data_IF_171328934527
#
_entry.id   IF_171328934527
#
_cell.length_a   1.000
_cell.length_b   1.000
_cell.length_c   1.000
_cell.angle_alpha   90.00
_cell.angle_beta   90.00
_cell.angle_gamma   90.00
#
_symmetry.space_group_name_H-M   'P 1'
#
loop_
_entity.id
_entity.type
_entity.pdbx_description
1 polymer ?
#
# COMPACT_ATOMS: atom_id res chain seq x y z
N UNK A 1 -11.54 12.13 -17.61
CA UNK A 1 -10.19 12.25 -18.13
C UNK A 1 -10.70 14.07 -17.85
N UNK A 2 -10.24 14.49 -16.30
CA UNK A 2 -10.27 15.71 -16.05
C UNK A 2 -9.85 16.18 -15.02
N UNK A 3 -8.63 17.13 -14.91
CA UNK A 3 -8.14 17.67 -13.66
C UNK A 3 -6.55 16.59 -13.99
N UNK A 4 -5.77 17.14 -14.00
CA UNK A 4 -4.26 17.35 -14.58
C UNK A 4 -3.59 18.73 -14.13
N UNK A 5 -3.78 19.65 -13.74
CA UNK A 5 -3.19 20.85 -13.90
C UNK A 5 -1.95 20.93 -14.02
N UNK A 6 -1.21 19.63 -12.91
CA UNK A 6 0.11 19.69 -13.12
C UNK A 6 1.09 18.93 -13.81
N UNK A 7 0.23 17.96 -15.02
CA UNK A 7 0.75 17.68 -16.09
C UNK A 7 1.11 18.24 -16.90
N UNK A 8 0.57 19.83 -17.18
CA UNK A 8 0.93 20.99 -17.77
C UNK A 8 2.41 21.85 -17.25
N UNK A 9 2.62 21.05 -15.85
CA UNK A 9 3.90 22.23 -15.38
C UNK A 9 5.58 21.17 -15.69
N UNK A 10 4.98 19.91 -15.26
CA UNK A 10 6.40 19.31 -15.31
C UNK A 10 6.65 18.27 -16.25
N UNK A 11 7.48 18.06 -17.20
CA UNK A 11 7.95 17.20 -18.32
C UNK A 11 7.88 16.15 -17.54
N UNK A 12 8.35 15.87 -16.43
CA UNK A 12 8.38 14.40 -15.96
C UNK A 12 7.33 13.63 -15.57
N UNK A 13 6.83 14.30 -14.95
CA UNK A 13 5.34 14.21 -14.48
C UNK A 13 4.48 13.53 -15.53
N UNK A 14 4.37 14.89 -16.68
CA UNK A 14 3.80 14.19 -18.16
C UNK A 14 4.47 13.45 -18.72
N UNK A 15 5.28 12.58 -18.54
CA UNK A 15 5.92 11.95 -19.37
C UNK A 15 5.30 10.49 -18.42
N UNK A 16 5.27 10.29 -17.18
CA UNK A 16 5.41 9.65 -16.08
C UNK A 16 3.90 9.24 -16.21
N UNK A 17 2.89 10.57 -16.40
CA UNK A 17 1.51 9.85 -16.65
C UNK A 17 0.95 9.09 -17.44
N UNK A 18 1.67 9.51 -19.14
CA UNK A 18 1.51 8.77 -19.94
C UNK A 18 1.83 7.85 -20.42
N UNK A 19 2.84 7.15 -19.33
CA UNK A 19 3.53 5.87 -18.88
C UNK A 19 2.53 5.33 -18.39
N UNK A 20 2.20 5.53 -17.34
CA UNK A 20 0.87 4.98 -16.28
C UNK A 20 -0.46 4.81 -17.30
N UNK A 21 -1.03 5.74 -18.08
CA UNK A 21 -1.78 5.53 -18.65
C UNK A 21 -1.47 4.00 -19.66
N UNK A 22 -0.32 4.17 -20.40
CA UNK A 22 -0.11 3.31 -21.41
C UNK A 22 -0.09 1.83 -20.99
N UNK A 23 0.52 1.86 -19.74
CA UNK A 23 0.53 0.16 -18.80
C UNK A 23 -1.09 0.00 -18.47
N UNK A 24 -1.65 1.12 -18.03
CA UNK A 24 -2.88 0.90 -17.53
C UNK A 24 -4.08 0.41 -18.33
N UNK A 25 -3.98 1.29 -19.70
CA UNK A 25 -4.84 0.59 -20.66
C UNK A 25 -4.72 -0.70 -20.98
N UNK A 26 -3.73 -1.38 -21.61
CA UNK A 26 -3.14 -2.52 -21.40
C UNK A 26 -3.74 -3.71 -20.34
N UNK A 27 -3.64 -3.21 -19.06
CA UNK A 27 -3.68 -3.88 -18.03
C UNK A 27 -5.37 -4.40 -17.86
N UNK A 28 -5.82 -3.19 -17.99
CA UNK A 28 -7.49 -4.19 -18.20
C UNK A 28 -8.01 -4.51 -19.56
N UNK A 29 -7.20 -4.38 -20.56
CA UNK A 29 -7.54 -5.50 -21.59
C UNK A 29 -6.79 -6.86 -21.13
N UNK A 30 -5.76 -6.91 -20.48
CA UNK A 30 -5.86 -8.37 -20.27
C UNK A 30 -6.11 -8.21 -18.63
N UNK A 31 -7.99 -7.52 -17.77
CA UNK A 31 -8.14 -8.53 -16.84
C UNK A 31 -7.46 -7.78 -15.40
N UNK A 32 -6.56 -7.09 -15.77
CA UNK A 32 -5.10 -6.60 -14.38
C UNK A 32 -4.46 -7.70 -14.68
N UNK A 33 -3.96 -8.75 -15.54
CA UNK A 33 -2.98 -9.74 -15.43
C UNK A 33 -1.69 -9.62 -16.25
N UNK A 34 -0.94 -8.08 -15.99
CA UNK A 34 0.37 -8.23 -16.87
C UNK A 34 1.21 -8.62 -16.32
N UNK A 35 2.84 -9.63 -16.53
CA UNK A 35 3.64 -9.59 -16.51
C UNK A 35 4.44 -9.57 -17.24
N UNK A 36 5.75 -8.45 -16.44
CA UNK A 36 6.93 -8.08 -16.71
C UNK A 36 6.95 -7.09 -18.42
N UNK A 37 8.02 -7.25 -18.58
CA UNK A 37 8.11 -5.86 -19.74
C UNK A 37 7.96 -6.75 -20.95
N UNK A 38 6.95 -6.84 -21.98
CA UNK A 38 6.82 -7.42 -23.20
C UNK A 38 7.20 -6.34 -24.34
N UNK A 39 8.02 -5.48 -25.04
CA UNK A 39 8.39 -5.11 -26.21
C UNK A 39 8.08 -5.37 -27.33
N UNK A 40 7.53 -6.78 -27.64
CA UNK A 40 7.15 -7.06 -28.91
C UNK A 40 5.25 -6.55 -28.58
N UNK A 41 4.87 -5.66 -27.51
CA UNK A 41 3.76 -5.19 -27.84
C UNK A 41 3.85 -3.72 -27.68
N UNK A 42 3.39 -2.93 -28.86
CA UNK A 42 3.94 -1.57 -29.17
C UNK A 42 3.33 -0.45 -27.74
N UNK A 43 2.37 -1.11 -27.20
CA UNK A 43 1.69 -0.22 -25.51
C UNK A 43 2.95 -0.82 -24.91
N UNK A 44 3.65 -1.59 -24.81
CA UNK A 44 4.50 -1.63 -23.60
C UNK A 44 6.07 -0.55 -23.91
N UNK A 45 6.55 -0.85 -25.50
CA UNK A 45 7.24 0.06 -25.92
C UNK A 45 6.71 1.04 -25.80
N UNK A 46 6.08 1.57 -26.41
CA UNK A 46 5.50 3.43 -25.80
C UNK A 46 5.71 3.80 -24.79
N UNK A 47 5.26 3.22 -23.44
CA UNK A 47 4.99 3.18 -22.20
C UNK A 47 7.13 3.36 -21.65
N UNK A 48 7.37 2.15 -22.36
CA UNK A 48 9.15 2.14 -21.59
C UNK A 48 9.75 3.43 -21.94
N UNK A 49 9.22 4.02 -23.56
CA UNK A 49 9.57 5.17 -23.77
C UNK A 49 9.36 6.57 -23.19
N UNK A 50 8.38 6.54 -22.95
CA UNK A 50 7.59 7.57 -21.71
C UNK A 50 8.45 7.38 -19.89
N UNK A 51 8.42 6.23 -19.75
CA UNK A 51 9.30 6.33 -18.87
C UNK A 51 10.64 6.62 -19.32
N UNK A 52 11.62 6.45 -20.14
CA UNK A 52 12.83 6.83 -19.83
C UNK A 52 12.78 8.16 -20.14
N UNK A 53 11.78 9.06 -21.03
CA UNK A 53 11.81 10.18 -20.90
C UNK A 53 11.66 11.11 -19.96
N UNK A 54 10.64 10.52 -18.54
CA UNK A 54 10.09 10.92 -17.58
C UNK A 54 11.58 10.98 -16.93
N UNK A 55 12.41 9.86 -16.69
CA UNK A 55 13.38 9.55 -16.13
C UNK A 55 15.01 10.55 -16.66
N UNK A 56 14.66 10.48 -17.91
CA UNK A 56 15.73 11.99 -18.41
C UNK A 56 15.84 13.11 -17.99
N UNK A 57 14.78 13.70 -17.36
CA UNK A 57 14.26 15.10 -17.14
C UNK A 57 13.94 14.84 -15.74
N UNK A 58 13.92 13.93 -15.08
CA UNK A 58 14.63 14.04 -13.56
C UNK A 58 15.81 13.68 -13.55
N UNK A 59 16.95 13.28 -14.10
CA UNK A 59 18.25 13.25 -13.99
C UNK A 59 18.77 14.49 -14.24
N UNK A 60 18.33 15.06 -15.73
CA UNK A 60 18.85 16.33 -16.07
C UNK A 60 18.55 17.42 -14.92
N UNK A 61 17.49 17.15 -13.54
CA UNK A 61 16.95 17.86 -12.65
C UNK A 61 17.73 18.23 -12.18
N UNK A 62 18.07 16.57 -11.33
CA UNK A 62 19.03 16.52 -10.66
C UNK A 62 20.67 16.92 -11.00
N UNK A 63 20.88 16.69 -12.42
CA UNK A 63 22.31 17.39 -12.63
C UNK A 63 22.48 18.99 -12.68
N UNK A 64 20.93 19.55 -12.36
CA UNK A 64 21.07 21.06 -12.13
C UNK A 64 21.13 21.47 -10.87
N UNK A 65 21.65 22.59 -10.70
CA UNK A 65 21.48 23.24 -9.10
C UNK A 65 20.09 23.52 -8.95
N UNK A 66 19.04 23.30 -9.40
CA UNK A 66 17.71 23.92 -9.73
C UNK A 66 16.84 23.79 -7.89
N UNK A 67 16.57 24.82 -7.29
CA UNK A 67 16.40 25.29 -6.14
C UNK A 67 15.03 24.46 -5.73
N UNK A 68 14.14 24.08 -6.52
CA UNK A 68 12.89 23.21 -6.90
C UNK A 68 13.39 22.15 -7.21
N UNK A 69 14.04 21.13 -6.77
CA UNK A 69 14.63 19.92 -7.26
C UNK A 69 14.24 19.06 -6.05
N UNK A 70 14.76 19.93 -4.90
CA UNK A 70 13.96 19.03 -3.22
C UNK A 70 13.14 19.06 -3.76
N UNK A 71 12.05 19.89 -4.03
CA UNK A 71 10.48 19.86 -3.94
C UNK A 71 9.38 19.15 -4.10
N UNK A 72 10.39 18.39 -5.48
CA UNK A 72 9.50 17.44 -6.63
C UNK A 72 9.94 15.70 -6.47
N UNK A 73 11.64 15.97 -6.00
CA UNK A 73 12.57 14.54 -5.46
C UNK A 73 13.01 15.02 -4.82
N UNK A 74 12.75 14.09 -3.60
CA UNK A 74 13.50 13.96 -2.71
C UNK A 74 14.90 13.63 -2.73
N UNK A 75 15.92 13.75 -1.85
CA UNK A 75 17.33 13.38 -2.14
C UNK A 75 17.47 11.86 -2.36
N UNK A 76 17.78 11.47 -3.19
CA UNK A 76 17.92 9.75 -3.01
C UNK A 76 19.06 9.61 -2.33
N UNK A 77 20.28 10.06 -1.89
CA UNK A 77 21.36 9.88 -1.18
C UNK A 77 21.40 10.49 -0.13
N UNK A 78 21.87 9.97 0.83
CA UNK A 78 22.34 9.97 2.48
C UNK A 78 22.97 11.67 2.90
N UNK A 79 23.92 11.97 1.87
CA UNK A 79 24.64 13.16 1.84
C UNK A 79 23.83 14.62 1.83
N UNK A 80 22.80 14.32 0.51
CA UNK A 80 22.38 15.53 -0.16
C UNK A 80 21.13 15.89 0.96
N UNK A 81 20.45 14.47 2.02
CA UNK A 81 19.72 15.19 2.74
C UNK A 81 20.02 16.16 3.79
N UNK A 82 21.42 16.23 4.34
CA UNK A 82 21.76 16.92 5.65
C UNK A 82 22.44 18.59 4.51
N UNK A 83 22.38 18.84 3.22
CA UNK A 83 22.46 20.57 3.11
C UNK A 83 21.08 20.57 2.22
N UNK A 84 19.87 19.77 2.07
CA UNK A 84 18.72 19.88 2.39
C UNK A 84 18.00 20.59 3.57
N UNK A 85 18.27 20.10 4.46
CA UNK A 85 18.28 21.17 6.00
C UNK A 85 18.69 22.30 6.17
N UNK A 86 20.02 22.27 5.84
CA UNK A 86 20.49 24.11 5.12
C UNK A 86 19.54 25.23 4.83
N UNK A 87 19.24 24.96 3.60
CA UNK A 87 18.47 25.31 2.37
C UNK A 87 17.35 25.92 2.78
N UNK A 88 16.62 25.09 3.36
CA UNK A 88 15.01 25.22 3.24
C UNK A 88 14.05 25.93 4.35
N UNK A 89 14.85 26.59 5.10
CA UNK A 89 14.23 27.70 5.92
C UNK A 89 14.06 28.73 5.16
N UNK A 90 13.88 29.14 3.60
CA UNK A 90 13.07 30.25 3.08
C UNK A 90 12.54 30.29 1.86
N UNK A 91 12.20 29.26 1.42
CA UNK A 91 11.79 29.14 0.30
C UNK A 91 10.67 27.76 -0.50
N UNK A 92 9.51 27.90 0.62
CA UNK A 92 8.22 27.11 0.63
C UNK A 92 7.21 27.83 -0.55
N UNK A 93 7.37 27.78 -1.89
CA UNK A 93 6.37 28.35 -2.76
C UNK A 93 6.60 27.64 -4.01
N UNK A 94 5.29 27.59 -4.27
CA UNK A 94 4.39 27.15 -5.44
C UNK A 94 4.50 25.57 -6.33
N UNK A 95 5.09 24.09 -5.32
CA UNK A 95 4.73 22.91 -5.33
C UNK A 95 3.69 22.54 -4.63
N UNK A 96 2.68 22.21 -5.06
CA UNK A 96 1.37 21.94 -4.27
C UNK A 96 1.98 21.10 -2.92
N UNK A 97 1.69 21.07 -1.93
CA UNK A 97 1.44 20.16 -0.84
C UNK A 97 0.99 18.71 -0.88
N UNK A 98 -0.17 18.48 -1.82
CA UNK A 98 -0.60 17.12 -2.15
C UNK A 98 0.83 16.42 -3.04
N UNK A 99 1.63 16.66 -3.63
CA UNK A 99 2.66 16.12 -4.11
C UNK A 99 3.62 15.77 -3.80
N UNK A 100 4.47 16.19 -2.79
CA UNK A 100 4.76 15.95 -1.60
C UNK A 100 4.21 14.81 -0.83
N UNK A 101 3.15 15.31 -0.11
CA UNK A 101 2.13 13.95 0.26
C UNK A 101 2.11 12.83 -1.12
N UNK A 102 1.99 12.93 -1.92
CA UNK A 102 1.92 11.37 -2.85
C UNK A 102 3.42 10.96 -2.84
N UNK A 103 4.50 11.59 -3.00
CA UNK A 103 5.80 11.21 -2.84
C UNK A 103 5.74 10.44 -1.26
N UNK A 104 5.38 11.31 -0.73
CA UNK A 104 5.86 10.30 0.91
C UNK A 104 4.93 9.40 1.06
N UNK A 105 4.01 9.15 0.55
CA UNK A 105 2.40 7.82 0.32
C UNK A 105 3.47 6.52 -0.40
N UNK A 106 4.19 7.36 -1.43
CA UNK A 106 5.28 6.15 -2.50
C UNK A 106 6.06 5.32 -1.50
N UNK A 107 6.84 6.76 -1.10
CA UNK A 107 8.20 6.54 -0.23
C UNK A 107 7.66 5.39 0.55
N UNK A 108 6.52 5.92 1.49
CA UNK A 108 6.49 4.83 2.33
C UNK A 108 5.86 3.45 1.90
N UNK A 109 5.00 3.14 1.43
CA UNK A 109 4.94 1.81 -0.47
C UNK A 109 5.60 1.25 -0.52
N UNK A 110 7.01 2.05 -0.90
CA UNK A 110 8.09 1.18 -1.18
C UNK A 110 8.95 0.77 -0.53
N UNK A 111 8.66 0.79 0.59
CA UNK A 111 9.46 -0.17 2.00
C UNK A 111 9.07 -1.48 1.63
N UNK A 112 7.98 -1.64 1.19
CA UNK A 112 7.37 -3.44 0.98
C UNK A 112 7.94 -3.92 -0.19
N UNK A 113 8.51 -2.88 -1.11
CA UNK A 113 8.90 -3.50 -2.26
C UNK A 113 10.58 -2.96 -3.14
N UNK A 114 11.29 -3.25 -1.95
CA UNK A 114 13.06 -3.17 -2.27
C UNK A 114 13.68 -3.93 -0.90
N UNK A 115 14.96 -3.40 -1.48
CA UNK A 115 16.20 -4.12 -0.03
C UNK A 115 16.31 -3.09 0.99
N UNK A 116 15.42 -1.96 0.95
CA UNK A 116 15.91 -0.97 1.98
C UNK A 116 14.45 -0.06 2.76
N UNK A 117 15.19 0.71 3.46
CA UNK A 117 13.89 1.39 4.34
C UNK A 117 13.68 2.68 3.91
N UNK A 118 12.45 3.20 3.71
CA UNK A 118 12.01 4.13 3.16
C UNK A 118 12.36 5.12 2.99
N UNK A 119 12.77 6.24 1.68
CA UNK A 119 14.21 6.92 1.28
C UNK A 119 13.80 8.82 1.97
N UNK A 120 12.54 8.59 2.37
CA UNK A 120 11.85 10.14 2.47
C UNK A 120 11.62 9.57 4.06
N UNK A 121 11.30 9.44 4.54
CA UNK A 121 10.27 9.03 5.96
C UNK A 121 11.40 8.46 6.57
N UNK A 122 12.64 7.28 6.45
CA UNK A 122 13.54 6.98 7.79
C UNK A 122 14.66 7.96 8.49
N UNK A 123 14.26 9.43 7.97
CA UNK A 123 14.95 10.08 8.35
C UNK A 123 14.15 11.06 10.04
N UNK A 124 12.63 11.40 10.21
CA UNK A 124 12.55 11.37 11.55
C UNK A 124 12.12 10.40 12.24
N UNK A 125 12.82 10.46 13.36
CA UNK A 125 12.09 9.94 14.21
C UNK A 125 11.83 11.57 15.21
N UNK A 126 10.05 11.07 14.37
CA UNK A 126 8.83 11.69 14.20
C UNK A 126 8.45 11.60 15.62
N UNK A 127 9.20 12.84 16.78
CA UNK A 127 9.11 12.77 18.11
C UNK A 127 7.92 12.63 18.21
N UNK A 128 7.22 11.93 19.14
CA UNK A 128 5.71 11.59 19.96
C UNK A 128 4.66 12.51 20.03
N UNK A 129 5.77 13.43 20.52
CA UNK A 129 5.12 14.86 20.46
C UNK A 129 4.58 15.51 19.20
N UNK A 130 5.13 15.27 18.13
CA UNK A 130 5.12 16.20 16.79
C UNK A 130 4.04 15.48 15.93
N UNK A 131 3.67 13.82 15.66
CA UNK A 131 2.66 13.34 15.87
C UNK A 131 1.28 13.46 16.21
N UNK A 132 1.69 13.70 17.74
CA UNK A 132 0.48 14.24 18.70
C UNK A 132 -0.27 15.71 18.95
N UNK A 133 0.49 16.55 18.53
CA UNK A 133 0.27 17.80 18.26
C UNK A 133 0.17 18.08 16.39
N UNK A 134 0.35 17.71 15.67
CA UNK A 134 -0.37 17.43 14.21
C UNK A 134 -1.53 16.90 13.76
N UNK A 135 -1.75 15.60 14.27
CA UNK A 135 -2.65 14.52 14.19
C UNK A 135 -3.87 15.13 14.81
N UNK A 136 -3.30 15.33 16.47
CA UNK A 136 -4.77 15.34 17.36
C UNK A 136 -4.87 16.21 18.18
N UNK A 137 -3.79 17.78 17.69
CA UNK A 137 -4.86 18.95 18.59
C UNK A 137 -5.91 19.40 18.10
N UNK A 138 -6.11 19.28 16.43
CA UNK A 138 -7.66 19.92 16.49
C UNK A 138 -8.16 18.57 15.87
N UNK A 139 -9.87 18.55 16.34
CA UNK A 139 -10.51 17.02 16.35
C UNK A 139 -10.71 17.45 14.79
N UNK A 140 -11.42 16.03 14.20
CA UNK A 140 -11.88 16.33 12.68
C UNK A 140 -13.22 17.05 12.23
N UNK A 141 -13.22 18.18 11.54
CA UNK A 141 -14.34 18.39 11.45
C UNK A 141 -14.68 18.79 9.43
N UNK A 142 -13.60 18.00 8.99
CA UNK A 142 -13.71 17.94 7.43
C UNK A 142 -13.25 16.07 6.95
N UNK A 143 -13.70 15.45 6.03
CA UNK A 143 -13.54 14.15 5.39
C UNK A 143 -12.03 14.71 5.16
N UNK A 144 -11.47 15.22 4.63
CA UNK A 144 -9.79 16.10 4.68
C UNK A 144 -9.30 16.37 5.61
N UNK A 145 -9.82 16.01 6.75
CA UNK A 145 -8.95 16.31 8.32
C UNK A 145 -8.51 14.66 8.58
N UNK A 146 -9.82 13.76 8.51
CA UNK A 146 -9.54 12.60 8.68
C UNK A 146 -8.55 11.63 7.68
N UNK A 147 -8.88 12.23 6.48
CA UNK A 147 -7.96 11.81 5.43
C UNK A 147 -6.22 11.78 5.76
N UNK A 148 -6.07 13.50 5.85
CA UNK A 148 -4.43 13.78 6.51
C UNK A 148 -4.13 13.34 7.44
N UNK A 149 -5.31 13.05 8.50
CA UNK A 149 -3.95 12.42 9.60
C UNK A 149 -4.07 10.90 9.72
N UNK A 150 -5.26 10.21 9.07
CA UNK A 150 -5.11 8.57 8.35
C UNK A 150 -3.89 8.19 7.68
N UNK A 151 -3.15 9.20 6.81
CA UNK A 151 -2.19 9.03 5.75
C UNK A 151 -0.92 9.11 6.35
N UNK A 152 -0.81 10.58 7.36
CA UNK A 152 0.52 10.75 8.26
C UNK A 152 0.61 9.18 8.79
N UNK A 153 -0.67 8.58 9.69
CA UNK A 153 0.02 7.41 10.12
C UNK A 153 -0.07 5.95 9.66
N UNK A 154 -0.41 6.34 8.72
CA UNK A 154 -0.48 5.37 7.37
C UNK A 154 1.52 5.41 7.07
N UNK A 155 2.01 6.27 7.02
CA UNK A 155 3.03 6.89 6.25
C UNK A 155 3.79 5.96 7.74
N UNK A 156 3.76 5.78 8.54
CA UNK A 156 4.70 5.30 9.81
C UNK A 156 4.68 4.01 9.92
N UNK A 157 3.40 3.85 9.67
CA UNK A 157 2.78 2.39 9.80
C UNK A 157 3.23 1.10 8.89
N UNK A 158 3.35 1.76 7.85
CA UNK A 158 3.88 0.93 6.65
C UNK A 158 5.27 0.53 6.78
N UNK A 159 6.01 1.53 6.77
CA UNK A 159 7.63 1.33 6.97
C UNK A 159 7.70 0.27 7.94
N UNK A 160 6.83 0.11 9.16
CA UNK A 160 7.03 -0.29 10.40
C UNK A 160 6.86 -2.29 10.33
N UNK A 161 5.56 -2.19 9.38
CA UNK A 161 5.57 -3.25 9.02
C UNK A 161 6.00 -3.86 7.91
N UNK A 162 6.82 -3.88 6.82
CA UNK A 162 7.52 -3.72 5.91
C UNK A 162 9.13 -4.36 6.55
N UNK A 163 9.36 -3.85 7.93
CA UNK A 163 10.26 -3.90 8.44
C UNK A 163 9.91 -5.35 9.61
N UNK A 164 9.00 -5.69 10.16
CA UNK A 164 8.59 -6.44 10.78
C UNK A 164 7.92 -8.01 10.19
N UNK A 165 7.11 -8.21 9.04
CA UNK A 165 6.92 -8.95 8.14
C UNK A 165 7.97 -10.05 7.95
N UNK A 166 9.05 -9.55 7.17
CA UNK A 166 10.28 -10.30 6.72
C UNK A 166 10.94 -11.14 7.46
N UNK A 167 10.86 -10.91 8.83
CA UNK A 167 11.47 -11.42 9.91
C UNK A 167 11.30 -12.56 10.70
N UNK A 168 12.30 -13.39 10.43
CA UNK A 168 12.52 -14.78 11.34
C UNK A 168 11.58 -14.78 12.81
N UNK A 169 11.25 -15.71 13.40
CA UNK A 169 11.03 -16.22 14.93
C UNK A 169 12.22 -15.24 15.90
N UNK A 170 13.44 -15.51 15.34
CA UNK A 170 14.61 -15.92 16.30
C UNK A 170 15.20 -14.11 16.05
N UNK A 171 14.98 -13.53 14.99
CA UNK A 171 15.21 -11.97 14.33
C UNK A 171 14.24 -11.27 15.24
N UNK A 172 13.14 -11.70 15.53
CA UNK A 172 11.90 -10.73 15.89
C UNK A 172 11.72 -10.86 17.52
N UNK A 173 12.53 -12.22 18.00
CA UNK A 173 12.89 -12.19 19.66
C UNK A 173 13.93 -11.12 19.92
N UNK A 174 14.77 -11.10 19.33
CA UNK A 174 16.48 -10.50 19.54
C UNK A 174 16.01 -9.36 19.49
N UNK A 175 15.16 -8.52 18.72
CA UNK A 175 14.84 -7.25 18.45
C UNK A 175 13.11 -6.78 19.63
N UNK A 176 12.64 -7.97 20.08
CA UNK A 176 11.04 -7.93 20.24
C UNK A 176 11.36 -6.41 21.45
N UNK A 177 11.94 -6.11 21.94
CA UNK A 177 11.64 -4.89 23.13
C UNK A 177 11.41 -3.59 22.34
N UNK A 178 12.18 -3.43 21.19
CA UNK A 178 12.16 -2.44 20.75
C UNK A 178 11.18 -2.34 19.92
N UNK A 179 10.78 -3.32 19.07
CA UNK A 179 9.97 -3.44 18.12
C UNK A 179 8.11 -3.73 18.78
N UNK A 180 8.33 -4.40 19.84
CA UNK A 180 6.96 -4.55 20.80
C UNK A 180 6.71 -2.55 21.36
N UNK A 181 7.58 -2.07 21.79
CA UNK A 181 7.65 -0.16 21.97
C UNK A 181 7.29 0.48 21.17
N UNK A 182 7.41 0.04 19.76
CA UNK A 182 7.22 0.47 18.65
C UNK A 182 5.61 0.44 18.21
N UNK A 183 5.21 -0.81 18.06
CA UNK A 183 4.19 -1.52 18.16
C UNK A 183 2.86 -0.78 18.70
N UNK A 184 3.16 -0.83 20.25
CA UNK A 184 2.51 -0.40 21.18
C UNK A 184 2.38 1.01 20.75
N UNK A 185 3.47 2.26 20.45
CA UNK A 185 2.79 3.36 20.20
C UNK A 185 2.16 3.63 19.29
N UNK A 186 2.32 2.89 18.18
CA UNK A 186 1.80 3.19 16.80
C UNK A 186 0.21 2.83 17.13
N UNK A 187 0.05 1.39 17.84
CA UNK A 187 -1.63 1.45 17.79
C UNK A 187 -2.10 2.20 18.98
N UNK A 188 -1.26 2.72 19.85
CA UNK A 188 -1.55 4.04 20.85
C UNK A 188 -2.45 5.27 20.30
N UNK A 189 -1.73 5.73 18.49
CA UNK A 189 -1.77 6.69 17.95
C UNK A 189 -3.28 6.34 17.09
N UNK A 190 -3.36 5.19 16.70
CA UNK A 190 -4.62 4.50 15.72
C UNK A 190 -5.80 4.44 16.70
N UNK A 191 -5.70 4.34 18.50
CA UNK A 191 -6.35 4.24 19.59
C UNK A 191 -7.81 5.79 19.27
N UNK A 192 -6.42 6.41 19.34
CA UNK A 192 -6.82 7.62 19.72
C UNK A 192 -7.35 8.32 18.37
N UNK A 193 -6.73 8.29 17.21
CA UNK A 193 -7.64 8.12 15.99
C UNK A 193 -9.03 7.63 15.58
N UNK A 194 -8.90 6.43 16.37
CA UNK A 194 -10.49 5.81 16.06
C UNK A 194 -11.30 6.45 16.66
N UNK A 195 -11.29 6.74 18.30
CA UNK A 195 -11.91 7.70 18.97
C UNK A 195 -12.59 9.07 17.95
N UNK A 196 -11.60 9.92 17.69
CA UNK A 196 -12.44 10.79 16.52
C UNK A 196 -12.91 10.49 15.48
N UNK A 197 -12.63 9.45 14.82
CA UNK A 197 -12.97 8.96 13.58
C UNK A 197 -14.37 8.70 13.93
N UNK A 198 -14.66 8.17 14.89
CA UNK A 198 -16.06 7.27 15.74
C UNK A 198 -17.01 8.59 16.19
N UNK A 199 -16.53 9.49 16.73
CA UNK A 199 -17.46 10.81 17.08
C UNK A 199 -17.35 11.97 15.55
N UNK A 200 -16.50 11.88 14.49
CA UNK A 200 -16.69 12.56 13.17
C UNK A 200 -17.64 11.84 12.34
N UNK A 201 -17.91 10.26 12.14
CA UNK A 201 -19.03 10.03 11.71
C UNK A 201 -20.12 9.58 12.43
N UNK A 202 -20.33 9.73 13.40
CA UNK A 202 -21.84 10.05 13.93
C UNK A 202 -22.05 11.51 14.30
N UNK A 203 -21.46 12.59 14.16
CA UNK A 203 -22.10 13.94 13.92
C UNK A 203 -22.28 13.99 12.46
N UNK A 204 -21.03 14.02 11.31
CA UNK A 204 -21.17 14.31 10.25
C UNK A 204 -21.87 13.34 9.20
N UNK A 205 -21.90 11.74 9.14
CA UNK A 205 -21.70 10.87 7.81
C UNK A 205 -22.59 11.39 7.42
N UNK A 206 -23.90 11.04 7.82
CA UNK A 206 -25.65 11.24 7.52
C UNK A 206 -25.73 12.52 6.70
N UNK A 207 -25.07 13.54 7.49
CA UNK A 207 -25.63 14.71 6.50
C UNK A 207 -24.00 15.46 5.64
N UNK A 208 -23.07 14.63 5.01
CA UNK A 208 -21.89 14.77 3.94
C UNK A 208 -22.54 14.02 2.73
N UNK A 209 -21.88 14.34 1.50
CA UNK A 209 -22.09 13.85 -0.21
C UNK A 209 -21.84 12.51 -0.07
N UNK A 210 -22.20 12.10 -0.94
CA UNK A 210 -22.10 10.35 -1.39
C UNK A 210 -20.45 10.18 -1.66
N UNK A 211 -19.74 11.13 -2.21
CA UNK A 211 -18.40 10.98 -2.78
C UNK A 211 -17.81 10.97 -1.23
N UNK A 212 -18.28 11.77 -0.27
CA UNK A 212 -17.22 12.04 1.47
C UNK A 212 -17.57 10.64 1.97
N UNK A 213 -19.07 10.13 1.72
CA UNK A 213 -19.41 9.60 2.63
C UNK A 213 -18.40 8.04 1.73
N UNK A 214 -18.21 7.66 0.37
CA UNK A 214 -17.54 6.62 0.16
C UNK A 214 -15.79 6.74 0.63
N UNK A 215 -15.35 8.30 0.53
CA UNK A 215 -14.18 8.11 1.24
C UNK A 215 -13.64 8.02 2.23
N UNK A 216 -15.16 7.93 3.68
CA UNK A 216 -15.00 7.83 4.59
C UNK A 216 -15.20 6.29 4.92
N UNK A 217 -16.28 5.74 4.18
CA UNK A 217 -16.22 4.16 4.22
C UNK A 217 -14.81 3.59 3.60
N UNK A 218 -14.08 4.24 2.72
CA UNK A 218 -12.74 3.62 2.28
C UNK A 218 -11.73 4.11 3.26
N UNK A 219 -11.73 4.92 4.27
CA UNK A 219 -10.82 5.36 5.19
C UNK A 219 -10.95 4.65 6.60
N UNK A 220 -12.25 4.25 6.78
CA UNK A 220 -12.36 3.35 7.38
C UNK A 220 -11.78 1.77 7.26
N UNK A 221 -11.66 1.31 6.18
CA UNK A 221 -11.05 -0.11 5.55
C UNK A 221 -9.60 0.36 5.76
N UNK A 222 -8.92 1.28 5.38
CA UNK A 222 -8.05 1.63 5.74
C UNK A 222 -7.21 1.31 6.89
N UNK A 223 -8.00 2.34 7.33
CA UNK A 223 -7.65 2.44 9.21
C UNK A 223 -7.50 0.89 9.68
N UNK A 224 -8.78 0.32 9.32
CA UNK A 224 -8.93 -1.06 10.29
C UNK A 224 -7.91 -1.92 9.42
N UNK A 225 -7.88 -2.14 8.64
CA UNK A 225 -6.60 -3.13 7.97
C UNK A 225 -5.09 -2.84 8.53
N UNK A 226 -4.82 -1.54 8.83
CA UNK A 226 -3.62 -1.03 9.39
C UNK A 226 -3.59 -1.37 10.73
N UNK A 227 -4.69 -1.48 11.65
CA UNK A 227 -4.66 -1.72 12.83
C UNK A 227 -4.44 -3.16 12.87
N UNK A 228 -5.28 -4.28 12.03
CA UNK A 228 -5.38 -5.20 12.42
C UNK A 228 -3.73 -5.71 12.21
N UNK A 229 -2.95 -5.15 10.74
CA UNK A 229 -1.49 -5.63 10.61
C UNK A 229 -0.92 -5.22 12.04
N UNK A 230 -0.57 -4.23 12.13
CA UNK A 230 -0.32 -3.91 13.40
C UNK A 230 -0.14 -4.68 14.89
N UNK A 231 -1.29 -5.36 15.20
CA UNK A 231 -1.47 -5.91 16.01
C UNK A 231 -0.96 -7.24 15.54
N UNK A 232 -1.01 -7.98 14.50
CA UNK A 232 -0.33 -9.37 14.14
C UNK A 232 1.22 -9.46 13.96
N UNK A 233 1.51 -8.30 13.17
CA UNK A 233 2.81 -8.47 12.83
C UNK A 233 3.92 -8.66 13.69
N UNK A 234 4.35 -9.10 14.91
CA UNK A 234 4.79 -9.43 15.53
C UNK A 234 4.56 -11.17 15.63
N UNK A 235 3.14 -11.52 15.45
CA UNK A 235 3.14 -12.83 16.05
C UNK A 235 3.87 -13.76 15.03
N UNK A 236 5.02 -14.71 15.05
CA UNK A 236 5.70 -15.09 13.98
C UNK A 236 5.03 -16.73 14.08
N UNK A 237 3.59 -16.79 14.21
CA UNK A 237 3.33 -18.59 14.06
C UNK A 237 1.67 -18.18 13.77
N UNK A 238 1.09 -19.36 14.17
CA UNK A 238 -0.32 -19.56 14.30
C UNK A 238 -1.39 -18.27 14.67
N UNK A 239 -1.82 -16.95 13.68
CA UNK A 239 -2.89 -16.31 14.49
C UNK A 239 -3.65 -16.39 15.28
N UNK A 240 -3.77 -16.08 16.88
CA UNK A 240 -4.52 -16.82 17.73
C UNK A 240 -6.53 -16.18 17.36
N UNK A 241 -6.87 -17.05 17.56
CA UNK A 241 -8.58 -17.61 17.28
C UNK A 241 -9.70 -16.39 17.77
N UNK A 242 -9.08 -15.70 18.75
CA UNK A 242 -9.21 -14.52 19.95
C UNK A 242 -9.06 -13.50 18.98
N UNK A 243 -8.93 -13.32 18.11
CA UNK A 243 -8.66 -12.15 16.50
C UNK A 243 -9.71 -12.56 15.46
N UNK A 244 -10.37 -13.63 15.22
CA UNK A 244 -11.10 -13.12 14.46
C UNK A 244 -12.25 -12.52 14.18
N UNK A 245 -12.94 -11.92 15.35
CA UNK A 245 -13.59 -11.39 15.42
C UNK A 245 -13.20 -9.76 14.57
N UNK A 246 -12.22 -9.64 14.53
CA UNK A 246 -11.09 -8.29 14.06
C UNK A 246 -11.19 -8.93 12.40
N UNK A 247 -10.76 -9.76 12.20
CA UNK A 247 -11.06 -10.20 10.46
C UNK A 247 -12.38 -10.16 10.27
N UNK A 248 -13.18 -10.76 11.12
CA UNK A 248 -14.79 -10.33 10.12
C UNK A 248 -15.13 -9.17 10.29
N UNK A 249 -14.76 -8.40 11.26
CA UNK A 249 -15.29 -6.62 11.08
C UNK A 249 -14.48 -6.15 9.49
N UNK A 250 -13.15 -6.54 10.07
CA UNK A 250 -12.71 -5.87 8.60
C UNK A 250 -13.41 -6.27 7.14
N UNK A 251 -13.64 -7.54 6.99
CA UNK A 251 -14.11 -8.14 5.95
C UNK A 251 -15.77 -7.77 5.69
N UNK A 252 -16.20 -7.43 6.64
CA UNK A 252 -17.38 -6.58 6.62
C UNK A 252 -17.46 -5.39 6.24
N UNK A 253 -16.75 -5.01 6.78
CA UNK A 253 -16.47 -3.27 6.11
C UNK A 253 -15.99 -3.08 4.64
N UNK A 254 -15.62 -4.44 4.26
CA UNK A 254 -14.84 -4.44 3.16
C UNK A 254 -16.24 -4.89 1.98
N UNK A 255 -17.67 -5.74 2.59
CA UNK A 255 -18.29 -6.39 1.94
C UNK A 255 -19.56 -5.33 1.71
N UNK A 256 -19.62 -4.11 2.78
CA UNK A 256 -20.49 -3.05 2.55
C UNK A 256 -19.96 -1.81 1.36
N UNK A 257 -18.72 -1.77 1.84
CA UNK A 257 -18.12 -0.82 0.99
C UNK A 257 -18.53 -1.30 -0.68
N UNK A 258 -18.45 -2.58 -1.20
CA UNK A 258 -18.55 -2.88 -2.44
C UNK A 258 -19.75 -2.96 -3.19
N UNK A 259 -20.88 -3.88 -2.28
CA UNK A 259 -21.98 -3.81 -1.78
C UNK A 259 -22.62 -1.80 -2.30
N UNK A 260 -22.39 -1.14 -2.03
CA UNK A 260 -22.91 0.35 -1.99
C UNK A 260 -22.36 1.61 -2.92
N UNK A 261 -20.99 0.72 -3.94
CA UNK A 261 -20.33 1.24 -4.49
C UNK A 261 -20.05 0.72 -6.16
N UNK A 262 -21.18 1.12 -6.93
CA UNK A 262 -21.00 0.34 -8.43
C UNK A 262 -19.62 0.55 -9.11
N UNK A 263 -19.10 1.81 -9.07
CA UNK A 263 -18.28 2.30 -9.77
C UNK A 263 -17.34 2.27 -9.58
N UNK A 264 -16.27 1.39 -9.64
CA UNK A 264 -14.86 0.93 -9.49
C UNK A 264 -13.85 1.09 -10.02
N UNK A 265 -13.17 1.82 -9.69
CA UNK A 265 -12.14 2.21 -10.76
C UNK A 265 -10.76 1.25 -11.12
N UNK A 266 -10.08 0.97 -12.30
CA UNK A 266 -9.32 -0.21 -12.23
C UNK A 266 -7.64 0.22 -11.72
N UNK A 267 -7.71 1.51 -11.17
CA UNK A 267 -6.63 1.83 -10.69
C UNK A 267 -6.94 2.85 -9.69
N UNK A 268 -5.61 3.04 -8.90
CA UNK A 268 -6.06 3.84 -7.20
C UNK A 268 -4.34 4.51 -6.87
N UNK A 269 -4.32 5.80 -7.33
CA UNK A 269 -2.66 6.02 -6.59
C UNK A 269 -3.04 6.86 -5.79
N UNK A 270 -3.15 6.00 -4.71
CA UNK A 270 -3.36 5.92 -2.99
C UNK A 270 -3.89 4.85 -2.61
N UNK A 271 -3.58 5.31 -1.52
CA UNK A 271 -4.05 3.84 -0.12
C UNK A 271 -5.55 3.30 -0.77
N UNK A 272 -5.36 1.78 -1.00
CA UNK A 272 -6.77 1.73 -0.87
C UNK A 272 -7.07 0.78 0.08
N UNK A 273 -8.35 -0.95 -0.89
CA UNK A 273 -8.56 -1.80 -0.13
C UNK A 273 -7.83 -3.19 -0.11
N UNK A 274 -7.05 -3.07 -1.27
CA UNK A 274 -6.55 -4.05 -1.62
C UNK A 274 -5.60 -4.84 0.08
N UNK A 275 -4.52 -3.75 0.64
CA UNK A 275 -3.84 -4.53 2.00
C UNK A 275 -4.82 -4.79 2.71
N UNK A 276 -5.98 -4.21 3.36
CA UNK A 276 -6.70 -4.95 4.31
C UNK A 276 -7.77 -6.25 3.86
N UNK A 277 -7.70 -6.54 2.60
CA UNK A 277 -8.25 -7.88 1.69
C UNK A 277 -7.13 -8.68 1.77
N UNK A 278 -5.55 -8.41 1.68
CA UNK A 278 -4.53 -9.40 1.37
C UNK A 278 -4.23 -9.41 2.99
N UNK A 279 -4.16 -8.67 4.13
CA UNK A 279 -4.08 -9.42 5.87
C UNK A 279 -5.36 -10.40 5.74
N UNK A 280 -6.40 -10.26 5.64
CA UNK A 280 -7.24 -11.28 5.93
C UNK A 280 -7.39 -12.91 5.14
N UNK A 281 -6.97 -12.47 3.74
CA UNK A 281 -6.74 -13.54 3.11
C UNK A 281 -5.04 -14.19 3.42
N UNK A 282 -4.30 -13.44 3.73
CA UNK A 282 -3.04 -14.13 4.29
C UNK A 282 -3.17 -15.13 5.37
N UNK A 283 -3.66 -14.30 6.54
CA UNK A 283 -3.29 -14.31 8.09
C UNK A 283 -4.75 -14.79 8.78
N UNK A 284 -5.83 -15.10 8.53
CA UNK A 284 -6.78 -14.86 9.23
C UNK A 284 -7.06 -16.29 9.51
N UNK A 285 -7.47 -16.55 11.09
CA UNK A 285 -7.14 -18.36 11.35
C UNK A 285 -8.37 -19.29 10.79
N UNK A 286 -9.18 -18.61 9.67
CA UNK A 286 -10.93 -19.01 9.06
C UNK A 286 -10.25 -19.03 7.95
N UNK A 287 -10.06 -20.30 7.40
CA UNK A 287 -9.99 -20.40 5.51
C UNK A 287 -11.35 -19.88 5.36
N UNK A 288 -12.72 -20.40 5.80
CA UNK A 288 -13.86 -20.05 5.14
C UNK A 288 -13.62 -18.33 5.05
N UNK A 289 -13.13 -17.79 6.01
CA UNK A 289 -13.20 -15.99 5.85
C UNK A 289 -12.07 -15.52 4.73
N UNK A 290 -10.64 -16.17 4.57
CA UNK A 290 -9.61 -15.76 4.00
C UNK A 290 -10.27 -16.34 2.68
N UNK A 291 -11.06 -17.58 1.92
CA UNK A 291 -11.29 -17.61 0.73
C UNK A 291 -12.81 -16.61 0.25
N UNK A 292 -13.51 -15.90 1.17
CA UNK A 292 -14.27 -14.57 0.96
C UNK A 292 -13.41 -13.61 0.59
N UNK A 293 -12.06 -13.51 0.92
CA UNK A 293 -11.58 -12.34 1.01
C UNK A 293 -10.72 -12.51 -0.47
N UNK A 294 -10.25 -13.27 -0.60
CA UNK A 294 -9.80 -14.00 -2.10
C UNK A 294 -10.55 -13.74 -3.27
N UNK A 295 -11.96 -14.39 -2.80
CA UNK A 295 -13.09 -14.02 -3.77
C UNK A 295 -13.54 -12.82 -3.94
N UNK A 296 -12.96 -11.77 -3.37
CA UNK A 296 -13.34 -9.71 -2.97
C UNK A 296 -12.04 -9.74 -3.63
N UNK A 297 -11.32 -10.39 -3.77
CA UNK A 297 -10.25 -9.42 -4.91
C UNK A 297 -10.04 -9.79 -5.86
N UNK A 298 -10.44 -11.22 -6.66
CA UNK A 298 -10.69 -11.58 -7.41
C UNK A 298 -12.18 -11.13 -8.32
N UNK A 299 -13.30 -10.45 -7.68
CA UNK A 299 -14.66 -9.90 -7.97
C UNK A 299 -14.30 -8.50 -8.55
N UNK A 300 -13.06 -7.62 -8.36
CA UNK A 300 -12.74 -6.34 -8.53
C UNK A 300 -11.10 -6.54 -8.67
N UNK A 301 -11.20 -6.92 -9.74
CA UNK A 301 -9.39 -6.33 -10.34
C UNK A 301 -9.32 -5.36 -10.70
N UNK A 302 -8.17 -4.89 -9.68
CA UNK A 302 -7.66 -3.62 -10.06
C UNK A 302 -6.33 -3.36 -9.43
N UNK A 303 -5.48 -2.24 -9.61
CA UNK A 303 -4.03 -1.45 -9.18
C UNK A 303 -4.39 -0.49 -7.83
N UNK A 304 -3.17 -1.10 -7.21
CA UNK A 304 -3.89 0.38 -6.25
C UNK A 304 -2.21 0.35 -5.77
N UNK A 305 -1.49 1.69 -6.23
CA UNK A 305 0.58 2.13 -6.23
C UNK A 305 1.08 1.02 -7.38
N UNK A 306 1.63 -0.09 -6.01
CA UNK A 306 2.07 -1.29 -6.39
C UNK A 306 1.45 -2.57 -6.51
N UNK A 307 0.11 -2.49 -5.68
CA UNK A 307 -0.24 -3.96 -5.78
C UNK A 307 -1.46 -3.95 -6.40
N UNK A 308 -1.34 -5.51 -7.03
CA UNK A 308 -2.45 -5.77 -8.31
C UNK A 308 -2.96 -6.63 -6.70
N UNK A 309 -4.46 -7.06 -7.51
CA UNK A 309 -5.33 -7.27 -6.60
C UNK A 309 -5.58 -8.76 -6.77
N UNK A 310 -5.25 -9.37 -8.14
CA UNK A 310 -5.16 -10.46 -8.80
C UNK A 310 -3.25 -11.24 -8.45
N UNK A 311 -2.31 -10.20 -8.39
CA UNK A 311 -1.17 -10.80 -7.60
C UNK A 311 -1.45 -11.42 -5.82
N UNK A 312 -2.31 -10.46 -5.28
CA UNK A 312 -2.57 -10.84 -4.13
C UNK A 312 -3.59 -11.96 -4.03
N UNK A 313 -4.28 -11.99 -4.87
CA UNK A 313 -5.40 -13.45 -4.38
C UNK A 313 -4.48 -14.69 -4.97
N UNK A 314 -4.16 -14.80 -5.75
CA UNK A 314 -2.76 -15.52 -6.34
C UNK A 314 -2.17 -16.06 -4.85
N UNK A 315 -1.32 -14.89 -4.54
CA UNK A 315 -0.65 -15.07 -3.25
C UNK A 315 -1.06 -16.01 -2.34
N UNK A 316 -2.15 -15.72 -1.56
CA UNK A 316 -2.95 -15.82 -0.68
C UNK A 316 -3.37 -17.51 -1.13
N UNK A 317 -3.81 -17.79 -2.61
CA UNK A 317 -4.61 -19.01 -2.49
C UNK A 317 -3.05 -19.87 -2.70
N UNK A 318 -1.84 -19.77 -2.53
CA UNK A 318 -0.52 -20.37 -3.07
C UNK A 318 -0.63 -20.83 -1.80
N UNK A 319 -0.69 -19.54 -0.42
CA UNK A 319 -0.19 -19.46 1.08
C UNK A 319 -1.37 -21.01 1.48
N UNK A 320 -2.41 -20.65 1.26
CA UNK A 320 -3.66 -21.89 2.15
C UNK A 320 -3.18 -23.53 0.99
N UNK A 321 -3.09 -23.30 -0.10
CA UNK A 321 -2.43 -24.82 -0.94
C UNK A 321 -0.88 -25.17 0.11
N UNK A 322 0.16 -24.32 0.60
CA UNK A 322 0.64 -24.99 1.28
C UNK A 322 0.87 -25.35 2.91
N UNK A 323 -0.20 -24.48 3.57
CA UNK A 323 -0.72 -24.92 5.04
C UNK A 323 -1.64 -26.29 4.87
N UNK A 324 -2.38 -26.50 3.85
CA UNK A 324 -3.41 -27.74 3.95
C UNK A 324 -2.09 -28.89 3.49
N UNK A 325 -1.41 -28.59 2.29
CA UNK A 325 -0.34 -29.96 2.26
C UNK A 325 0.23 -30.47 3.02
N UNK A 326 0.54 -29.17 4.31
CA UNK A 326 1.20 -29.69 5.66
C UNK A 326 0.58 -30.27 6.49
N UNK A 327 -0.58 -30.04 6.63
CA UNK A 327 -1.94 -30.03 7.22
C UNK A 327 -2.13 -31.54 7.37
N UNK A 328 -2.29 -32.12 6.18
CA UNK A 328 -3.24 -33.20 5.67
C UNK A 328 -3.05 -34.08 4.73
N UNK A 329 -1.69 -34.02 3.76
CA UNK A 329 -1.21 -34.38 2.50
C UNK A 329 -2.12 -34.85 1.19
N UNK A 330 -3.60 -34.28 1.60
CA UNK A 330 -4.72 -34.17 0.83
C UNK A 330 -5.22 -32.61 0.09
N UNK A 331 -5.28 -32.92 -1.24
CA UNK A 331 -4.51 -31.45 -1.65
C UNK A 331 -6.77 -30.98 -2.07
N UNK A 332 -7.34 -30.53 -1.26
CA UNK A 332 -8.57 -29.67 -1.55
C UNK A 332 -8.35 -28.80 -2.23
N UNK A 333 -9.25 -28.93 -3.65
CA UNK A 333 -9.66 -28.14 -4.65
C UNK A 333 -10.38 -26.83 -4.09
N UNK A 334 -9.54 -26.03 -3.90
CA UNK A 334 -10.01 -24.21 -3.55
C UNK A 334 -11.26 -23.68 -4.52
N UNK A 335 -10.29 -24.00 -5.82
CA UNK A 335 -11.25 -23.08 -6.79
C UNK A 335 -11.16 -24.26 -8.28
N UNK A 336 -11.81 -24.10 -9.40
CA UNK A 336 -11.62 -24.66 -10.48
C UNK A 336 -10.57 -24.78 -11.01
N UNK A 337 -9.84 -25.95 -11.05
CA UNK A 337 -8.63 -26.60 -11.85
C UNK A 337 -7.99 -26.01 -12.64
N UNK A 338 -8.90 -25.36 -13.51
CA UNK A 338 -8.59 -24.62 -15.02
C UNK A 338 -8.06 -23.25 -14.49
N UNK A 339 -8.64 -22.67 -13.83
CA UNK A 339 -8.75 -21.07 -12.72
C UNK A 339 -7.50 -20.99 -12.03
N UNK A 340 -7.34 -22.05 -11.09
CA UNK A 340 -6.21 -22.44 -10.17
C UNK A 340 -4.28 -22.27 -10.97
N UNK A 341 -4.61 -23.14 -11.89
CA UNK A 341 -3.34 -23.28 -12.55
C UNK A 341 -3.15 -21.83 -13.46
N UNK A 342 -3.98 -21.02 -14.06
CA UNK A 342 -3.91 -19.71 -14.57
C UNK A 342 -3.35 -18.63 -13.69
N UNK A 343 -3.67 -19.31 -12.55
CA UNK A 343 -3.91 -17.55 -11.52
C UNK A 343 -2.56 -18.16 -10.60
N UNK A 344 -1.92 -19.56 -10.48
CA UNK A 344 -0.41 -19.83 -10.06
C UNK A 344 0.59 -19.26 -11.43
N UNK A 345 0.66 -19.54 -12.33
CA UNK A 345 0.64 -19.10 -13.68
C UNK A 345 1.30 -17.90 -13.53
N UNK A 346 0.25 -17.14 -13.63
CA UNK A 346 0.21 -15.85 -13.47
C UNK A 346 1.21 -15.15 -12.37
N UNK A 347 0.85 -15.94 -11.31
CA UNK A 347 1.90 -15.11 -10.10
C UNK A 347 3.38 -15.86 -10.20
N UNK A 348 3.60 -16.53 -10.59
CA UNK A 348 5.00 -16.99 -11.24
C UNK A 348 5.78 -16.38 -11.91
N UNK A 349 4.74 -16.11 -13.52
CA UNK A 349 5.67 -15.40 -14.40
C UNK A 349 5.38 -13.80 -13.62
N UNK A 350 4.49 -13.45 -12.76
CA UNK A 350 4.89 -12.57 -12.46
C UNK A 350 6.26 -12.07 -11.48
N UNK A 351 6.00 -12.62 -10.93
CA UNK A 351 7.26 -12.78 -9.61
C UNK A 351 8.76 -13.15 -10.34
N UNK A 352 8.94 -13.72 -11.10
CA UNK A 352 10.03 -14.01 -12.48
C UNK A 352 10.45 -12.82 -13.17
N UNK A 353 9.61 -12.28 -13.46
CA UNK A 353 9.47 -11.17 -14.02
C UNK A 353 9.77 -9.61 -13.96
N UNK A 354 9.59 -9.74 -12.36
CA UNK A 354 9.86 -8.56 -11.50
C UNK A 354 11.03 -8.60 -10.81
N UNK A 355 12.40 -7.60 -11.39
CA UNK A 355 13.21 -7.42 -10.51
C UNK A 355 13.40 -7.32 -8.82
N UNK A 356 13.94 -8.34 -8.35
CA UNK A 356 13.91 -8.47 -6.10
C UNK A 356 12.42 -8.36 -5.31
N UNK A 357 11.66 -9.36 -6.54
CA UNK A 357 10.64 -9.45 -6.15
C UNK A 357 10.89 -11.19 -5.16
N UNK A 358 11.73 -11.47 -4.42
CA UNK A 358 12.57 -12.05 -3.62
C UNK A 358 12.57 -11.67 -2.44
N UNK A 359 12.87 -10.13 -1.87
CA UNK A 359 13.09 -9.09 -1.38
C UNK A 359 11.75 -8.57 -0.92
N UNK A 360 10.27 -8.62 -1.64
CA UNK A 360 8.95 -8.09 -0.73
C UNK A 360 8.79 -8.94 -0.21
N UNK A 361 8.74 -7.83 1.35
CA UNK A 361 8.12 -8.13 2.55
C UNK A 361 7.01 -8.94 2.60
N UNK A 362 6.14 -9.52 1.61
CA UNK A 362 5.37 -10.11 1.97
C UNK A 362 5.55 -11.58 1.16
N UNK A 363 6.68 -11.66 0.15
CA UNK A 363 6.43 -12.48 -0.16
C UNK A 363 7.69 -13.28 0.48
N UNK A 364 8.45 -12.79 1.13
CA UNK A 364 9.45 -13.25 2.34
C UNK A 364 8.71 -13.18 3.76
N UNK A 365 7.67 -13.09 4.20
CA UNK A 365 6.81 -13.74 5.27
C UNK A 365 6.09 -14.57 5.26
N UNK A 366 5.76 -15.24 3.81
CA UNK A 366 5.32 -16.33 3.71
C UNK A 366 6.06 -17.58 3.18
N UNK A 367 7.39 -17.30 2.72
CA UNK A 367 7.62 -17.91 1.86
C UNK A 367 7.81 -18.48 1.11
N UNK A 368 6.89 -18.23 -0.07
CA UNK A 368 6.15 -18.34 -0.90
C UNK A 368 7.07 -18.94 -2.46
N UNK A 369 8.41 -18.33 -2.32
CA UNK A 369 9.22 -18.76 -3.38
C UNK A 369 10.69 -19.62 -3.31
N UNK A 370 10.29 -20.34 -1.58
CA UNK A 370 10.49 -21.75 -1.45
C UNK A 370 10.24 -22.94 -1.86
N UNK A 371 10.68 -23.36 -2.51
CA UNK A 371 9.77 -24.64 -3.26
C UNK A 371 10.14 -26.00 -1.93
#
# INVERSE_FOLDING_TARGET
>A
MSNLPISHVDPAVYHAAIMLGSIHEDSIENRMRLSGENLLQARHRFAFEQASRAYSFLAKRQASQDPQLLEVVPPITCREAEEYRLQTSHQRSLLDNTLIGAFQMLDAESSHFGSGAPFITARNDLNQEWLDQKVFSRGFGTVSDVYQSLTMLMNEGIPFLARCWPLSRSEATASYGELSNRQQQLLSFYFRFQEQFQMFKSLFYDNIGHLEQRAVDLLQIQYLGQVLSLKTCLIKGPIPTGLTPEYLTLLSAHELFLGKFSELSSFILDYGIIPGLWVIASECPLYSVRIRAIKMLQSWPHAEVFKNSNTAASLALEIIKKELQAEDGLAMSITDEYTDKELTHFLFDTLSSTQDSENWSFIRAYNVLER
#
